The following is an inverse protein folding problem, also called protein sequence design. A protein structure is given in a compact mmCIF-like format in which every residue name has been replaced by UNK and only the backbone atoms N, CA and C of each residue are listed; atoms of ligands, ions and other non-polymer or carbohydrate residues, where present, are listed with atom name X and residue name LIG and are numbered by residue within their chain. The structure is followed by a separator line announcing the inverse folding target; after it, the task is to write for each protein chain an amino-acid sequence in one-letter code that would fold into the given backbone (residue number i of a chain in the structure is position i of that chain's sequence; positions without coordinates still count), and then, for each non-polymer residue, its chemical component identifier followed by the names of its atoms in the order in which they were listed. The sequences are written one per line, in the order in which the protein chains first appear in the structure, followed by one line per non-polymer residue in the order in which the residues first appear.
data_IF_320184371987
#
_entry.id   IF_320184371987
#
_cell.length_a   1.000
_cell.length_b   1.000
_cell.length_c   1.000
_cell.angle_alpha   90.00
_cell.angle_beta   90.00
_cell.angle_gamma   90.00
#
_symmetry.space_group_name_H-M   'P 1'
#
loop_
_entity.id
_entity.type
_entity.pdbx_description
1 polymer ?
#
# COMPACT_ATOMS: atom_id res chain seq x y z
N UNK A 1 -25.12 36.26 -33.44
CA UNK A 1 -25.24 34.90 -34.02
C UNK A 1 -23.95 34.28 -34.42
N UNK A 2 -22.93 34.72 -34.85
CA UNK A 2 -21.59 34.28 -35.10
C UNK A 2 -20.30 34.21 -34.06
N UNK A 3 -20.70 34.76 -32.71
CA UNK A 3 -20.38 34.48 -31.40
C UNK A 3 -21.10 33.11 -30.81
N UNK A 4 -22.25 33.71 -30.82
CA UNK A 4 -22.38 31.94 -29.73
C UNK A 4 -22.62 30.74 -30.45
N UNK A 5 -21.80 30.93 -32.26
CA UNK A 5 -21.62 29.70 -32.69
C UNK A 5 -20.35 29.15 -32.63
N UNK A 6 -19.74 30.28 -32.11
CA UNK A 6 -17.88 29.85 -31.65
C UNK A 6 -17.57 29.27 -30.28
N UNK A 7 -19.07 30.05 -29.49
CA UNK A 7 -19.26 30.04 -27.86
C UNK A 7 -19.70 27.90 -28.03
N UNK A 8 -20.44 27.95 -28.44
CA UNK A 8 -20.94 26.11 -28.83
C UNK A 8 -19.95 25.44 -29.08
N UNK A 9 -19.12 25.75 -30.19
CA UNK A 9 -18.55 25.33 -30.69
C UNK A 9 -16.82 24.51 -29.66
N UNK A 10 -16.64 25.55 -28.76
CA UNK A 10 -15.66 25.78 -27.58
C UNK A 10 -16.65 24.96 -25.91
N UNK A 11 -18.10 25.31 -25.96
CA UNK A 11 -18.94 23.95 -25.38
C UNK A 11 -18.36 22.71 -25.68
N UNK A 12 -18.96 22.09 -26.67
CA UNK A 12 -18.80 21.36 -27.43
C UNK A 12 -17.79 20.02 -27.56
N UNK A 13 -16.65 20.91 -27.91
CA UNK A 13 -14.89 20.60 -27.60
C UNK A 13 -14.56 20.28 -26.12
N UNK A 14 -14.91 20.76 -25.22
CA UNK A 14 -14.65 20.54 -23.87
C UNK A 14 -15.41 19.09 -22.99
N UNK A 15 -16.98 19.09 -23.99
CA UNK A 15 -17.79 17.79 -23.56
C UNK A 15 -16.95 16.65 -24.18
N UNK A 16 -16.80 16.50 -25.30
CA UNK A 16 -16.09 15.31 -26.06
C UNK A 16 -14.47 15.17 -25.13
N UNK A 17 -13.84 16.70 -24.48
CA UNK A 17 -12.95 16.14 -23.92
C UNK A 17 -13.27 15.43 -22.73
N UNK A 18 -14.16 15.76 -22.10
CA UNK A 18 -14.87 15.00 -20.56
C UNK A 18 -15.32 14.09 -20.73
N UNK A 19 -15.94 13.41 -21.92
CA UNK A 19 -16.50 12.08 -22.40
C UNK A 19 -15.19 11.08 -22.77
N UNK A 20 -14.33 11.71 -23.34
CA UNK A 20 -13.07 11.11 -23.49
C UNK A 20 -12.19 10.39 -22.12
N UNK A 21 -12.15 11.44 -21.23
CA UNK A 21 -11.67 11.25 -19.92
C UNK A 21 -12.28 10.21 -19.45
N UNK A 22 -13.63 10.01 -19.18
CA UNK A 22 -14.77 9.39 -18.64
C UNK A 22 -14.84 7.90 -19.17
N UNK A 23 -14.28 8.01 -20.34
CA UNK A 23 -14.46 6.29 -21.10
C UNK A 23 -12.74 6.09 -21.23
N UNK A 24 -11.66 6.59 -20.49
CA UNK A 24 -10.82 6.13 -20.15
C UNK A 24 -10.74 5.55 -18.60
N UNK A 25 -11.23 5.82 -17.97
CA UNK A 25 -11.69 5.72 -16.29
C UNK A 25 -11.79 4.00 -16.10
N UNK A 26 -13.01 3.53 -17.11
CA UNK A 26 -13.00 2.28 -16.81
C UNK A 26 -12.02 0.79 -17.70
N UNK A 27 -11.38 1.73 -18.24
CA UNK A 27 -10.38 1.23 -19.20
C UNK A 27 -9.37 0.40 -18.51
N UNK A 28 -8.94 1.44 -17.83
CA UNK A 28 -8.00 1.38 -16.34
C UNK A 28 -8.09 0.75 -15.03
N UNK A 29 -9.18 0.72 -14.77
CA UNK A 29 -9.86 -0.13 -14.02
C UNK A 29 -9.97 -1.52 -14.53
N UNK A 30 -10.13 -1.75 -15.40
CA UNK A 30 -9.85 -3.44 -16.50
C UNK A 30 -8.87 -3.50 -16.11
N UNK A 31 -7.62 -2.95 -16.74
CA UNK A 31 -6.26 -3.17 -16.81
C UNK A 31 -5.48 -3.19 -15.13
N UNK A 32 -6.06 -2.56 -14.04
CA UNK A 32 -5.23 -2.50 -13.45
C UNK A 32 -6.09 -4.21 -12.08
N UNK A 33 -6.83 -4.35 -12.51
CA UNK A 33 -7.98 -5.32 -12.14
C UNK A 33 -6.95 -7.04 -12.96
N UNK A 34 -7.02 -6.84 -13.98
CA UNK A 34 -6.21 -7.82 -14.45
C UNK A 34 -4.74 -8.06 -14.08
N UNK A 35 -4.24 -6.89 -14.09
CA UNK A 35 -2.62 -6.84 -13.56
C UNK A 35 -2.56 -7.09 -11.87
N UNK A 36 -3.04 -6.48 -11.62
CA UNK A 36 -3.96 -7.34 -9.71
C UNK A 36 -3.93 -8.72 -9.81
N UNK A 37 -4.72 -9.38 -10.79
CA UNK A 37 -4.95 -10.91 -10.57
C UNK A 37 -3.78 -11.58 -11.08
N UNK A 38 -2.68 -11.04 -12.00
CA UNK A 38 -1.60 -11.80 -11.97
C UNK A 38 -0.44 -11.49 -11.70
N UNK A 39 -0.59 -10.27 -10.43
CA UNK A 39 0.11 -10.59 -8.95
C UNK A 39 -0.25 -11.35 -8.17
N UNK A 40 -1.34 -11.79 -8.42
CA UNK A 40 -1.96 -13.21 -7.25
C UNK A 40 -1.20 -14.25 -7.55
N UNK A 41 -1.28 -14.82 -9.11
CA UNK A 41 -1.06 -15.70 -9.49
C UNK A 41 0.97 -15.79 -9.41
N UNK A 42 1.27 -15.15 -9.72
CA UNK A 42 2.67 -14.71 -9.44
C UNK A 42 3.35 -14.92 -8.09
N UNK A 43 2.45 -14.50 -7.22
CA UNK A 43 2.32 -14.99 -5.68
C UNK A 43 2.20 -16.59 -4.75
N UNK A 44 1.24 -16.98 -5.66
CA UNK A 44 1.00 -18.46 -5.89
C UNK A 44 2.61 -19.20 -5.53
N UNK A 45 2.52 -18.97 -7.27
CA UNK A 45 4.15 -19.63 -7.67
C UNK A 45 5.17 -19.51 -7.02
N UNK A 46 5.56 -18.13 -6.70
CA UNK A 46 6.37 -17.88 -5.37
C UNK A 46 6.41 -18.97 -4.44
N UNK A 47 5.09 -19.05 -3.33
CA UNK A 47 4.74 -20.15 -2.02
C UNK A 47 4.75 -21.34 -2.78
N UNK A 48 4.64 -21.67 -3.93
CA UNK A 48 4.99 -22.82 -4.89
C UNK A 48 6.28 -23.86 -4.42
N UNK A 49 7.44 -22.79 -5.47
CA UNK A 49 8.41 -22.60 -5.30
C UNK A 49 9.56 -22.85 -3.81
N UNK A 50 8.76 -22.02 -3.33
CA UNK A 50 9.35 -21.81 -1.65
C UNK A 50 8.67 -23.21 -0.98
N UNK A 51 8.04 -23.22 -1.16
CA UNK A 51 7.46 -24.98 -0.29
C UNK A 51 8.42 -25.92 -1.36
N UNK A 52 8.07 -26.56 -2.65
CA UNK A 52 9.28 -27.49 -2.67
C UNK A 52 10.67 -26.84 -2.71
N UNK A 53 11.52 -25.86 -2.68
CA UNK A 53 12.60 -25.51 -2.02
C UNK A 53 12.93 -26.17 -0.52
N UNK A 54 12.11 -26.20 0.14
CA UNK A 54 12.03 -26.73 1.51
C UNK A 54 11.49 -28.19 1.49
N UNK A 55 11.51 -28.81 -0.13
CA UNK A 55 11.26 -30.44 0.43
C UNK A 55 9.44 -30.45 0.75
N UNK A 56 8.98 -29.70 0.77
CA UNK A 56 7.10 -30.03 1.20
C UNK A 56 6.83 -30.03 -0.14
N UNK A 57 5.69 -30.43 0.13
CA UNK A 57 4.76 -31.15 -1.05
C UNK A 57 3.60 -29.80 -1.31
N UNK A 58 3.40 -28.94 -2.68
CA UNK A 58 3.19 -27.92 -3.10
C UNK A 58 1.35 -28.09 -3.12
N UNK A 59 1.36 -26.74 -2.69
CA UNK A 59 -0.32 -26.86 -2.34
C UNK A 59 -0.71 -27.10 -4.08
N UNK A 60 -1.68 -27.49 -4.05
CA UNK A 60 -2.60 -28.26 -5.27
C UNK A 60 -2.69 -27.14 -5.82
N UNK A 61 -4.16 -26.49 -4.86
CA UNK A 61 -5.40 -25.58 -5.06
C UNK A 61 -4.71 -24.37 -5.60
N UNK A 62 -3.58 -23.79 -5.12
CA UNK A 62 -2.42 -22.50 -6.00
C UNK A 62 -1.93 -23.09 -6.72
N UNK A 63 -1.61 -24.61 -7.36
CA UNK A 63 -0.54 -25.37 -8.56
C UNK A 63 -2.10 -25.75 -9.68
N UNK A 64 -3.26 -25.38 -9.41
CA UNK A 64 -4.45 -25.65 -10.24
C UNK A 64 -4.86 -24.32 -11.11
N UNK A 65 -4.20 -22.67 -10.33
CA UNK A 65 -4.54 -21.79 -10.27
C UNK A 65 -6.19 -21.94 -10.26
N UNK A 66 -6.57 -22.51 -9.18
CA UNK A 66 -7.78 -22.41 -9.10
C UNK A 66 -8.06 -20.97 -7.58
N UNK A 67 -8.36 -20.12 -8.36
CA UNK A 67 -8.83 -18.91 -7.27
C UNK A 67 -9.87 -19.60 -6.54
N UNK A 68 -9.21 -19.89 -5.49
CA UNK A 68 -10.08 -20.67 -4.35
C UNK A 68 -11.78 -19.34 -4.07
N UNK A 69 -12.31 -19.67 -4.88
CA UNK A 69 -13.42 -19.13 -4.09
C UNK A 69 -13.87 -18.56 -2.71
N UNK A 70 -13.06 -19.06 -1.88
CA UNK A 70 -12.30 -18.52 -0.93
C UNK A 70 -11.15 -17.88 -0.24
N UNK A 71 -10.91 -17.09 -1.32
CA UNK A 71 -9.39 -16.19 -1.01
C UNK A 71 -9.40 -14.74 -1.20
N UNK A 72 -10.23 -14.02 -1.79
CA UNK A 72 -10.45 -12.28 -1.49
C UNK A 72 -10.35 -11.66 -0.07
N UNK A 73 -11.25 -12.55 0.52
CA UNK A 73 -10.79 -12.26 2.07
C UNK A 73 -9.80 -13.02 2.30
N UNK A 74 -9.06 -13.26 2.28
CA UNK A 74 -7.58 -14.08 2.79
C UNK A 74 -5.99 -13.89 2.33
N UNK A 75 -6.09 -13.26 1.56
CA UNK A 75 -4.53 -12.41 0.72
C UNK A 75 -4.69 -10.69 1.18
N UNK A 76 -5.78 -10.61 1.12
CA UNK A 76 -6.60 -9.14 1.68
C UNK A 76 -6.02 -9.05 3.49
N UNK A 77 -6.95 -9.75 3.95
CA UNK A 77 -6.14 -10.47 5.51
C UNK A 77 -4.89 -10.63 5.88
N UNK A 78 -4.08 -11.12 5.33
CA UNK A 78 -2.93 -11.83 5.37
C UNK A 78 -2.07 -10.07 5.40
N UNK A 79 -2.32 -9.76 4.38
CA UNK A 79 -1.64 -8.56 4.28
C UNK A 79 -2.01 -6.88 5.14
N UNK A 80 -2.91 -6.98 5.28
CA UNK A 80 -4.43 -5.88 6.51
C UNK A 80 -3.27 -6.44 7.80
N UNK A 81 -3.31 -7.84 8.20
CA UNK A 81 -2.81 -8.23 9.52
C UNK A 81 -0.77 -7.99 9.25
N UNK A 82 -0.48 -8.00 8.18
CA UNK A 82 1.37 -7.71 8.15
C UNK A 82 1.19 -6.27 7.95
N UNK A 83 -0.19 -5.66 7.42
CA UNK A 83 0.38 -3.90 7.84
C UNK A 83 0.15 -3.58 9.24
N UNK A 84 -0.77 -4.45 9.78
CA UNK A 84 -0.67 -3.68 11.52
C UNK A 84 -0.32 -4.25 12.22
N UNK A 85 0.45 -5.14 12.02
CA UNK A 85 1.88 -5.66 12.45
C UNK A 85 2.81 -4.57 12.54
N UNK A 86 3.51 -4.20 11.48
CA UNK A 86 4.42 -2.84 10.35
C UNK A 86 3.95 -1.82 11.60
N UNK A 87 2.77 -1.15 11.22
CA UNK A 87 2.23 -0.05 11.98
C UNK A 87 2.40 -0.40 13.58
N UNK A 88 2.41 -1.23 14.57
CA UNK A 88 2.71 -1.74 15.35
C UNK A 88 4.38 -1.30 16.08
N UNK A 89 4.62 -2.07 15.12
CA UNK A 89 6.96 -1.90 15.19
C UNK A 89 6.86 -0.38 15.25
N UNK A 90 5.98 0.49 14.10
CA UNK A 90 6.59 1.61 14.22
C UNK A 90 6.15 2.70 14.96
N UNK A 91 4.89 2.41 15.53
CA UNK A 91 4.65 3.29 16.64
C UNK A 91 5.17 2.60 17.90
N UNK A 92 6.20 1.51 18.08
CA UNK A 92 7.06 1.53 19.15
C UNK A 92 8.29 2.24 19.16
N UNK A 93 8.58 2.34 17.57
CA UNK A 93 9.70 2.83 17.39
C UNK A 93 10.10 4.45 17.58
N UNK A 94 8.10 4.61 17.53
CA UNK A 94 8.18 6.41 17.97
C UNK A 94 8.46 6.22 19.54
N UNK A 95 7.71 5.66 20.19
CA UNK A 95 7.62 5.86 21.62
C UNK A 95 9.27 5.65 22.27
N UNK A 96 10.27 4.53 21.56
CA UNK A 96 11.67 4.70 22.15
C UNK A 96 12.11 5.40 21.61
N UNK A 97 11.78 6.45 21.18
CA UNK A 97 12.52 7.43 20.01
C UNK A 97 12.05 8.86 21.07
N UNK A 98 11.21 8.96 21.38
CA UNK A 98 10.63 10.26 22.83
C UNK A 98 11.33 9.77 23.66
N UNK A 99 11.43 8.62 24.74
CA UNK A 99 12.13 7.76 25.51
C UNK A 99 13.25 7.93 25.28
N UNK A 100 13.98 7.79 24.67
CA UNK A 100 15.83 8.37 24.14
C UNK A 100 15.72 9.84 24.46
N UNK A 101 14.94 10.72 23.54
CA UNK A 101 14.98 11.97 23.96
C UNK A 101 14.72 12.14 25.13
N UNK A 102 13.53 11.99 25.88
CA UNK A 102 13.55 12.31 27.42
C UNK A 102 14.79 12.05 28.41
N UNK A 103 15.34 10.98 27.99
CA UNK A 103 16.12 10.34 28.43
C UNK A 103 18.02 11.20 28.38
N UNK A 104 17.93 12.09 27.49
CA UNK A 104 18.81 12.77 26.58
C UNK A 104 18.75 13.97 27.39
N UNK A 105 17.52 14.13 27.65
CA UNK A 105 17.15 15.38 27.83
C UNK A 105 17.38 15.43 29.52
N UNK A 106 16.78 14.82 29.91
CA UNK A 106 17.14 14.42 31.56
C UNK A 106 18.70 14.36 31.92
N UNK A 107 19.24 13.75 31.52
CA UNK A 107 20.85 13.92 31.59
C UNK A 107 21.31 14.97 31.14
N UNK A 108 20.90 16.21 30.22
CA UNK A 108 21.48 17.15 29.85
C UNK A 108 21.28 18.05 31.03
N UNK A 109 19.85 18.07 31.99
CA UNK A 109 19.14 19.05 32.49
C UNK A 109 20.44 18.80 34.04
N UNK A 110 20.42 17.22 34.23
CA UNK A 110 21.00 16.44 35.93
C UNK A 110 22.62 17.15 35.41
N UNK A 111 23.35 17.19 34.06
CA UNK A 111 24.60 17.65 33.88
C UNK A 111 24.78 19.25 33.94
N UNK A 112 23.76 19.92 33.62
CA UNK A 112 23.53 21.29 33.77
C UNK A 112 23.08 21.59 35.29
N UNK A 113 22.43 20.94 36.03
CA UNK A 113 22.49 20.88 37.79
C UNK A 113 23.96 20.82 38.51
N UNK A 114 24.50 19.79 38.10
CA UNK A 114 25.39 19.36 38.70
C UNK A 114 26.45 20.41 38.76
N UNK A 115 26.80 20.58 37.44
CA UNK A 115 27.81 21.80 37.18
C UNK A 115 27.89 23.37 38.11
N UNK A 116 26.37 23.52 38.77
CA UNK A 116 26.49 24.35 39.40
C UNK A 116 26.47 24.45 40.34
N UNK A 117 26.91 22.81 41.43
CA UNK A 117 26.73 22.81 42.92
C UNK A 117 28.42 22.40 42.59
N UNK A 118 29.42 22.45 41.47
CA UNK A 118 30.93 22.14 41.81
C UNK A 118 31.50 23.65 41.26
N UNK A 119 31.33 24.52 41.48
CA UNK A 119 32.01 25.96 41.70
C UNK A 119 31.84 26.40 43.05
#
# INVERSE_FOLDING_TARGET
PVQDLKRLEVENSQLLQLQNHSSRIPELGRLLKEMSLCLLDLQGLCSILAQRAQGKEPNLTLLLGMKCTCTSRCHVKVVEEELRFKLLEVGQLRRDIDDLRRSISDRYAQYMGDSCVSQ
#
